data_IF_873383567793
#
_entry.id   IF_873383567793
#
_cell.length_a   1.000
_cell.length_b   1.000
_cell.length_c   1.000
_cell.angle_alpha   90.00
_cell.angle_beta   90.00
_cell.angle_gamma   90.00
#
_symmetry.space_group_name_H-M   'P 1'
#
loop_
_entity.id
_entity.type
_entity.pdbx_description
1 polymer ?
#
# COMPACT_ATOMS: atom_id res chain seq x y z
N UNK A 1 -11.50 -1.44 13.94
CA UNK A 1 -11.90 -2.33 12.49
C UNK A 1 -13.58 -1.50 12.09
N UNK A 2 -13.37 -0.44 10.93
CA UNK A 2 -14.64 -0.27 10.46
C UNK A 2 -14.89 -0.81 8.75
N UNK A 3 -16.23 -1.14 8.62
CA UNK A 3 -16.37 -1.71 7.76
C UNK A 3 -16.92 -0.72 6.15
N UNK A 4 -16.11 -0.53 5.40
CA UNK A 4 -16.17 0.41 4.44
C UNK A 4 -17.60 0.05 3.36
N UNK A 5 -17.08 -1.34 2.97
CA UNK A 5 -17.87 -1.97 1.93
C UNK A 5 -17.77 -3.84 2.31
N UNK A 6 -18.33 -4.17 1.83
CA UNK A 6 -18.08 -5.73 2.06
C UNK A 6 -16.53 -6.16 1.93
N UNK A 7 -16.13 -6.69 3.28
CA UNK A 7 -14.51 -6.91 2.60
C UNK A 7 -13.57 -5.85 3.14
N UNK A 8 -14.06 -4.63 2.97
CA UNK A 8 -13.29 -3.33 2.66
C UNK A 8 -13.61 -2.82 4.36
N UNK A 9 -12.17 -2.98 4.61
CA UNK A 9 -12.11 -2.27 6.45
C UNK A 9 -10.96 -1.36 6.54
N UNK A 10 -11.35 -0.06 7.24
CA UNK A 10 -10.33 0.81 7.67
C UNK A 10 -10.02 0.26 9.37
N UNK A 11 -9.21 0.88 9.80
CA UNK A 11 -8.22 0.90 10.57
C UNK A 11 -7.63 2.06 11.39
N UNK A 12 -8.04 2.89 11.84
CA UNK A 12 -7.71 4.24 12.41
C UNK A 12 -6.45 4.46 13.24
N UNK A 13 -5.49 5.03 12.96
CA UNK A 13 -4.46 5.66 13.83
C UNK A 13 -3.53 4.30 14.50
N UNK A 14 -3.31 3.86 13.14
CA UNK A 14 -2.77 2.43 13.86
C UNK A 14 -0.59 2.66 14.21
N UNK A 15 -0.31 3.96 13.21
CA UNK A 15 1.11 4.29 13.49
C UNK A 15 1.57 5.60 13.74
N UNK A 16 0.63 6.22 15.02
CA UNK A 16 1.35 7.77 14.90
C UNK A 16 2.63 8.18 14.69
N UNK A 17 3.82 7.64 14.82
CA UNK A 17 4.69 7.91 14.84
C UNK A 17 5.67 7.91 13.24
N UNK A 18 4.82 7.21 12.46
CA UNK A 18 5.33 6.74 11.45
C UNK A 18 5.72 7.98 10.23
N UNK A 19 5.58 8.87 10.43
CA UNK A 19 6.15 10.46 9.33
C UNK A 19 7.12 11.01 10.38
N UNK A 20 7.66 10.34 11.37
CA UNK A 20 9.44 10.38 11.81
C UNK A 20 10.42 9.85 11.04
N UNK A 21 9.91 8.40 10.91
CA UNK A 21 10.58 7.74 9.70
C UNK A 21 10.89 8.29 8.64
N UNK A 22 9.40 8.97 7.94
CA UNK A 22 9.91 9.49 6.50
C UNK A 22 10.81 10.85 6.28
N UNK A 23 10.72 11.40 7.66
CA UNK A 23 11.89 12.36 7.52
C UNK A 23 13.00 11.79 7.38
N UNK A 24 13.47 10.57 8.67
CA UNK A 24 14.64 10.20 8.63
C UNK A 24 15.29 8.97 7.43
N UNK A 25 14.25 8.81 6.30
CA UNK A 25 14.70 8.41 5.07
C UNK A 25 15.00 9.67 4.12
N UNK A 26 14.62 10.66 4.20
CA UNK A 26 14.63 11.73 3.52
C UNK A 26 16.01 12.24 3.73
N UNK A 27 16.32 12.58 5.01
CA UNK A 27 17.37 12.83 5.55
C UNK A 27 18.75 12.10 5.10
N UNK A 28 18.60 10.90 5.73
CA UNK A 28 19.43 9.81 5.30
C UNK A 28 20.17 9.73 3.81
N UNK A 29 19.05 10.11 2.60
CA UNK A 29 19.33 10.52 1.19
C UNK A 29 19.09 9.18 1.07
N UNK A 30 17.84 8.23 1.30
CA UNK A 30 17.74 6.94 0.51
C UNK A 30 16.78 7.14 -0.76
N UNK A 31 17.56 6.77 -1.68
CA UNK A 31 17.00 7.06 -3.44
C UNK A 31 15.28 6.12 -3.49
N UNK A 32 14.74 7.20 -4.02
CA UNK A 32 13.53 6.96 -4.83
C UNK A 32 13.42 6.64 -6.41
N UNK A 33 12.91 5.58 -6.51
CA UNK A 33 12.42 5.05 -7.40
C UNK A 33 11.59 4.56 -8.71
N UNK A 34 10.87 5.48 -9.81
CA UNK A 34 9.94 5.07 -10.19
C UNK A 34 9.62 3.65 -10.36
N UNK A 35 8.06 3.07 -9.73
CA UNK A 35 7.63 2.30 -9.52
C UNK A 35 7.33 1.29 -11.02
N UNK A 36 7.49 0.06 -10.78
CA UNK A 36 7.40 -0.80 -12.38
C UNK A 36 6.04 -1.22 -12.22
N UNK A 37 5.64 -1.58 -13.31
CA UNK A 37 4.39 -2.63 -13.56
C UNK A 37 4.91 -3.65 -14.10
N UNK A 38 3.95 -5.22 -14.46
CA UNK A 38 4.02 -5.76 -15.60
C UNK A 38 3.67 -5.47 -17.28
N UNK A 39 4.93 -5.48 -17.81
CA UNK A 39 4.90 -4.63 -19.23
C UNK A 39 4.73 -5.64 -20.23
N UNK A 40 5.32 -7.10 -19.78
CA UNK A 40 5.38 -8.31 -20.88
C UNK A 40 4.84 -9.32 -20.07
N UNK A 41 3.46 -9.90 -19.85
CA UNK A 41 3.29 -10.71 -19.10
C UNK A 41 3.83 -11.98 -19.82
N UNK A 42 4.13 -12.26 -20.98
CA UNK A 42 4.22 -13.85 -21.43
C UNK A 42 5.77 -13.74 -21.13
N UNK A 43 6.42 -12.95 -21.00
CA UNK A 43 8.27 -12.87 -20.54
C UNK A 43 7.91 -12.30 -19.14
N UNK A 44 7.51 -11.81 -18.33
CA UNK A 44 7.22 -11.66 -17.18
C UNK A 44 8.19 -10.97 -16.59
N UNK A 45 8.31 -9.48 -17.68
CA UNK A 45 9.11 -8.51 -17.37
C UNK A 45 8.60 -7.56 -16.79
N UNK A 46 9.02 -6.50 -15.95
CA UNK A 46 8.81 -5.61 -14.99
C UNK A 46 9.25 -4.62 -15.84
N UNK A 47 8.18 -3.57 -15.85
CA UNK A 47 9.03 -2.31 -16.40
C UNK A 47 8.06 -1.15 -16.17
N UNK A 48 8.79 0.40 -15.85
CA UNK A 48 7.84 1.44 -16.08
C UNK A 48 6.55 2.00 -17.03
N UNK A 49 5.64 1.98 -16.51
CA UNK A 49 4.62 2.64 -17.40
C UNK A 49 3.95 3.74 -16.55
N UNK A 50 4.17 4.81 -16.90
CA UNK A 50 3.28 5.88 -16.26
C UNK A 50 2.46 6.11 -16.45
N UNK A 51 1.92 6.00 -17.85
CA UNK A 51 0.34 5.41 -17.96
C UNK A 51 -0.56 4.90 -16.97
N UNK A 52 0.19 3.80 -16.42
CA UNK A 52 -0.70 2.82 -16.20
C UNK A 52 -0.80 3.14 -14.28
N UNK A 53 0.90 3.38 -14.28
CA UNK A 53 1.36 3.51 -12.57
C UNK A 53 2.20 4.80 -12.76
N UNK A 54 1.77 5.50 -12.03
CA UNK A 54 2.88 6.75 -12.03
C UNK A 54 2.88 7.05 -10.69
N UNK A 55 4.05 6.83 -9.36
CA UNK A 55 4.50 7.04 -8.07
C UNK A 55 6.07 6.30 -8.06
N UNK A 56 6.70 6.81 -7.44
CA UNK A 56 8.00 6.67 -6.71
C UNK A 56 7.97 5.45 -6.04
N UNK A 57 9.19 4.40 -5.50
CA UNK A 57 8.48 4.05 -4.19
C UNK A 57 10.48 3.68 -3.70
N UNK A 58 10.52 2.78 -2.54
CA UNK A 58 11.48 2.12 -1.61
C UNK A 58 10.93 0.95 -1.54
N UNK A 59 11.96 0.11 -1.76
CA UNK A 59 11.48 -1.57 -1.17
C UNK A 59 11.92 -1.24 0.32
N UNK A 60 11.27 -1.64 0.90
CA UNK A 60 11.44 -2.44 2.59
C UNK A 60 11.17 -3.74 2.85
N UNK A 61 12.43 -3.97 3.19
CA UNK A 61 12.97 -4.84 3.81
C UNK A 61 11.66 -5.68 4.22
N UNK A 62 11.93 -7.51 3.99
CA UNK A 62 11.17 -7.91 4.50
C UNK A 62 10.83 -8.32 6.14
N UNK A 63 9.81 -8.77 6.29
CA UNK A 63 9.90 -8.88 8.23
C UNK A 63 10.50 -9.60 8.59
N UNK A 64 11.22 -10.92 7.89
CA UNK A 64 11.43 -11.92 8.65
C UNK A 64 13.37 -11.90 8.27
N UNK A 65 13.55 -10.70 7.69
CA UNK A 65 15.20 -10.38 7.01
C UNK A 65 15.16 -9.09 8.71
N UNK A 66 16.81 -9.50 9.04
CA UNK A 66 17.35 -9.37 10.47
C UNK A 66 18.33 -8.10 9.52
N UNK A 67 18.34 -7.03 10.00
CA UNK A 67 19.36 -5.72 9.40
C UNK A 67 19.19 -4.48 10.14
N UNK A 68 19.83 -3.65 10.29
CA UNK A 68 19.60 -2.37 10.81
C UNK A 68 19.55 -0.80 9.53
N UNK A 69 19.34 0.26 9.89
CA UNK A 69 19.49 1.07 9.42
C UNK A 69 17.76 1.79 9.59
N UNK A 70 17.21 2.70 9.58
CA UNK A 70 15.94 3.45 9.15
C UNK A 70 15.01 2.34 8.49
N UNK A 71 15.46 1.94 7.57
CA UNK A 71 14.37 1.04 7.17
C UNK A 71 13.76 -0.37 7.82
N UNK A 72 14.72 -0.37 8.19
CA UNK A 72 14.78 -1.80 9.16
C UNK A 72 13.54 -1.33 9.94
N UNK A 73 14.02 -0.84 10.93
CA UNK A 73 13.07 0.16 12.43
C UNK A 73 11.94 -0.03 12.18
N UNK A 74 11.61 0.52 10.94
CA UNK A 74 10.23 1.64 9.93
C UNK A 74 9.92 0.04 9.79
N UNK A 75 9.75 -0.88 9.12
CA UNK A 75 9.40 -1.81 9.04
C UNK A 75 8.95 -3.20 10.27
N UNK A 76 9.84 -3.45 10.73
CA UNK A 76 9.42 -4.05 12.55
C UNK A 76 8.89 -3.60 13.28
N UNK A 77 8.91 -2.18 13.38
CA UNK A 77 7.72 -1.42 13.96
C UNK A 77 6.09 -1.63 12.97
N UNK A 78 6.36 -1.04 11.88
CA UNK A 78 5.03 -1.28 11.02
C UNK A 78 4.44 -2.39 11.04
N UNK A 79 5.29 -3.88 10.85
CA UNK A 79 4.40 -4.89 10.73
C UNK A 79 4.07 -5.45 12.87
N UNK A 80 4.66 -4.76 13.66
CA UNK A 80 4.14 -5.10 14.73
C UNK A 80 2.40 -4.26 15.35
N UNK A 81 2.76 -2.90 14.54
CA UNK A 81 1.42 -2.13 14.63
C UNK A 81 0.40 -3.18 13.63
N UNK A 82 0.89 -3.12 12.73
CA UNK A 82 -0.16 -4.60 11.76
C UNK A 82 -0.72 -5.51 12.20
N UNK A 83 0.03 -6.45 12.93
CA UNK A 83 -0.78 -7.29 13.27
C UNK A 83 -1.57 -7.92 14.06
N UNK A 84 -1.90 -6.97 14.85
CA UNK A 84 -3.31 -7.12 15.23
C UNK A 84 -4.22 -6.87 14.61
N UNK A 85 -4.21 -5.47 13.60
CA UNK A 85 -5.49 -5.22 12.37
C UNK A 85 -5.53 -6.40 11.28
N UNK A 86 -4.65 -6.95 11.39
CA UNK A 86 -4.48 -8.67 10.78
C UNK A 86 -5.46 -9.73 11.08
N UNK A 87 -4.87 -10.08 12.21
CA UNK A 87 -5.34 -11.09 12.96
C UNK A 87 -6.99 -10.62 13.41
N UNK A 88 -7.50 -9.48 13.80
CA UNK A 88 -8.70 -9.18 13.57
C UNK A 88 -9.76 -9.32 12.43
N UNK A 89 -8.78 -8.61 11.19
CA UNK A 89 -9.51 -9.00 9.91
C UNK A 89 -9.54 -10.44 9.43
N UNK A 90 -8.42 -11.45 9.77
CA UNK A 90 -8.35 -12.75 9.47
C UNK A 90 -9.76 -13.20 9.87
N UNK A 91 -10.07 -13.00 11.72
CA UNK A 91 -10.79 -13.92 12.30
C UNK A 91 -12.42 -13.28 11.75
N UNK A 92 -12.49 -12.17 11.13
CA UNK A 92 -13.76 -11.81 10.74
C UNK A 92 -14.53 -12.29 9.27
N UNK A 93 -13.46 -12.42 8.73
CA UNK A 93 -13.77 -12.82 7.51
C UNK A 93 -13.32 -14.54 6.77
N UNK A 94 -12.70 -14.92 8.17
CA UNK A 94 -12.06 -16.36 7.97
C UNK A 94 -11.07 -16.52 6.72
N UNK A 95 -9.90 -15.46 6.38
CA UNK A 95 -9.38 -15.48 5.48
C UNK A 95 -7.96 -16.07 6.22
N UNK A 96 -6.85 -16.92 5.44
CA UNK A 96 -6.15 -17.43 5.59
C UNK A 96 -4.58 -16.28 5.05
N UNK A 97 -3.85 -16.25 5.51
CA UNK A 97 -2.49 -15.76 5.10
C UNK A 97 -1.70 -16.78 5.02
N UNK A 98 -0.80 -17.35 4.38
CA UNK A 98 0.39 -18.24 4.06
C UNK A 98 1.78 -17.65 3.65
N UNK A 99 1.82 -16.39 3.27
CA UNK A 99 2.73 -15.70 2.79
C UNK A 99 2.84 -14.22 2.70
N UNK A 100 4.08 -13.94 2.08
CA UNK A 100 4.02 -12.05 2.86
C UNK A 100 4.80 -11.78 1.71
N UNK A 101 4.44 -10.43 0.98
CA UNK A 101 5.37 -9.91 -0.13
C UNK A 101 6.08 -8.59 0.73
N UNK A 102 7.37 -8.44 0.49
CA UNK A 102 8.03 -7.01 0.78
C UNK A 102 7.01 -6.10 0.72
N UNK A 103 7.14 -5.20 1.60
CA UNK A 103 6.25 -3.72 1.72
C UNK A 103 6.94 -2.90 0.44
N UNK A 104 6.30 -1.99 0.36
CA UNK A 104 6.44 -1.20 -0.99
C UNK A 104 6.15 0.28 -0.04
N UNK A 105 6.94 1.29 0.50
CA UNK A 105 6.77 2.43 0.66
C UNK A 105 7.11 3.67 -0.70
N UNK A 106 5.78 3.93 -0.77
CA UNK A 106 5.56 4.99 -2.02
C UNK A 106 5.40 6.42 -1.54
N UNK A 107 5.44 7.05 -2.71
CA UNK A 107 5.33 8.51 -2.77
C UNK A 107 4.75 9.01 -4.17
N UNK A 108 3.98 9.49 -3.78
CA UNK A 108 2.74 9.89 -5.04
C UNK A 108 2.63 11.76 -4.85
N UNK A 109 3.60 12.38 -6.22
CA UNK A 109 3.61 13.65 -6.21
C UNK A 109 2.43 13.90 -7.39
N UNK A 110 2.31 15.43 -7.04
CA UNK A 110 1.42 16.20 -8.04
C UNK A 110 1.17 15.36 -9.32
N UNK A 111 0.02 14.84 -9.99
CA UNK A 111 -0.84 14.78 -11.27
C UNK A 111 -0.09 12.89 -11.54
N UNK A 112 0.36 12.19 -10.38
CA UNK A 112 0.90 11.09 -10.14
C UNK A 112 -0.40 10.38 -9.61
N UNK A 113 -0.65 8.89 -10.37
CA UNK A 113 -1.90 8.32 -10.01
C UNK A 113 -1.43 6.65 -10.25
N UNK A 114 -2.74 5.65 -10.36
CA UNK A 114 -2.36 4.41 -10.33
C UNK A 114 -3.83 4.08 -11.14
N UNK A 115 -3.74 3.57 -12.45
CA UNK A 115 -5.02 3.81 -12.87
C UNK A 115 -5.54 2.43 -12.16
N UNK A 116 -7.26 2.03 -12.83
CA UNK A 116 -8.24 0.65 -12.43
C UNK A 116 -7.03 -0.49 -12.86
N UNK A 117 -6.91 -1.20 -11.56
CA UNK A 117 -6.14 -2.26 -11.76
C UNK A 117 -7.23 -3.60 -10.73
N UNK A 118 -6.49 -4.70 -10.44
CA UNK A 118 -6.23 -5.63 -9.83
C UNK A 118 -5.34 -5.95 -9.15
N UNK A 119 -5.34 -5.87 -7.74
CA UNK A 119 -4.11 -6.66 -7.19
C UNK A 119 -3.36 -7.78 -7.79
N UNK A 120 -4.85 -8.99 -7.79
CA UNK A 120 -4.26 -10.35 -7.80
C UNK A 120 -3.76 -10.67 -9.16
N UNK A 121 -2.92 -11.53 -9.24
CA UNK A 121 -2.00 -11.72 -11.28
C UNK A 121 -1.89 -13.56 -10.90
N UNK A 122 -2.30 -14.13 -12.31
CA UNK A 122 -2.37 -15.20 -12.63
C UNK A 122 -0.70 -15.89 -12.15
N UNK A 123 0.16 -15.53 -12.11
CA UNK A 123 1.51 -15.45 -11.81
C UNK A 123 1.94 -15.55 -10.73
N UNK A 124 1.28 -14.44 -9.52
CA UNK A 124 1.35 -14.27 -7.89
C UNK A 124 0.23 -14.09 -7.33
N UNK A 125 -0.18 -15.12 -6.82
CA UNK A 125 -1.75 -15.09 -6.03
C UNK A 125 -1.45 -14.22 -4.98
N UNK A 126 -2.35 -13.36 -4.50
CA UNK A 126 -2.58 -12.09 -3.80
C UNK A 126 -4.05 -12.58 -3.33
N UNK A 127 -4.30 -12.72 -1.73
CA UNK A 127 -5.06 -12.72 -1.41
C UNK A 127 -5.94 -11.38 -0.82
N UNK A 128 -5.26 -10.84 0.04
CA UNK A 128 -5.34 -9.99 0.80
C UNK A 128 -4.59 -8.69 0.33
N UNK A 129 -4.71 -7.45 0.15
CA UNK A 129 -4.05 -5.99 -0.07
C UNK A 129 -4.39 -4.97 1.17
N UNK A 130 -3.25 -4.50 1.19
CA UNK A 130 -3.21 -3.53 2.00
C UNK A 130 -2.70 -1.87 2.11
N UNK A 131 -3.24 -1.30 2.25
CA UNK A 131 -2.81 0.28 2.04
C UNK A 131 -2.58 1.22 3.25
N UNK A 132 -1.40 1.71 4.24
CA UNK A 132 -1.07 2.26 5.24
C UNK A 132 -0.87 3.60 4.42
N UNK A 133 -1.75 4.60 5.72
CA UNK A 133 -1.27 5.88 4.71
C UNK A 133 -1.00 6.50 5.74
N UNK A 134 0.34 7.33 5.71
CA UNK A 134 1.29 8.28 6.70
C UNK A 134 0.65 9.85 6.91
N UNK A 135 0.43 10.09 5.82
CA UNK A 135 -0.17 11.14 5.97
C UNK A 135 -1.36 11.68 5.36
N UNK A 136 -2.02 12.92 5.37
CA UNK A 136 -3.29 13.18 4.62
C UNK A 136 -3.38 15.07 4.42
N UNK A 137 -1.71 15.43 4.59
CA UNK A 137 -1.38 16.70 4.02
C UNK A 137 -1.24 17.33 3.00
N UNK A 138 -2.26 16.60 1.92
CA UNK A 138 -2.32 16.34 0.08
C UNK A 138 -3.61 16.64 0.13
N UNK A 139 -3.97 16.82 -1.35
CA UNK A 139 -4.76 16.87 -1.79
C UNK A 139 -5.37 15.84 -2.98
N UNK A 140 -6.38 15.64 -3.54
CA UNK A 140 -6.40 14.07 -4.54
C UNK A 140 -5.84 13.21 -3.66
N UNK A 141 -5.87 11.77 -4.24
CA UNK A 141 -4.90 10.92 -3.97
C UNK A 141 -5.75 9.85 -3.55
N UNK A 142 -7.51 10.06 -3.58
CA UNK A 142 -8.38 9.45 -3.41
C UNK A 142 -8.35 8.05 -3.88
N UNK A 143 -8.82 6.47 -3.03
CA UNK A 143 -9.06 5.13 -3.59
C UNK A 143 -10.16 5.31 -4.15
N UNK A 144 -10.58 4.81 -5.24
CA UNK A 144 -11.75 4.67 -5.47
C UNK A 144 -12.25 2.99 -5.76
N UNK A 145 -13.10 2.24 -5.25
CA UNK A 145 -13.26 1.22 -5.55
C UNK A 145 -14.72 1.03 -6.38
N UNK A 146 -15.04 1.26 -7.49
CA UNK A 146 -15.96 1.51 -8.88
C UNK A 146 -17.21 0.86 -8.50
N UNK A 147 -16.87 -0.70 -8.31
CA UNK A 147 -17.34 -1.96 -7.80
C UNK A 147 -18.23 -1.99 -7.15
N UNK A 148 -17.61 -1.42 -5.86
CA UNK A 148 -18.24 -0.87 -4.93
C UNK A 148 -19.09 0.59 -4.64
N UNK A 149 -19.17 1.50 -5.29
CA UNK A 149 -19.65 2.27 -5.36
C UNK A 149 -18.93 3.51 -3.68
N UNK A 150 -17.37 2.96 -3.67
CA UNK A 150 -16.88 4.00 -2.46
C UNK A 150 -15.82 4.30 -3.09
N UNK A 151 -15.30 5.89 -2.85
CA UNK A 151 -14.46 6.61 -2.43
C UNK A 151 -14.04 6.58 -1.33
N UNK A 152 -12.34 6.46 -0.98
CA UNK A 152 -12.36 6.86 0.22
C UNK A 152 -10.84 7.69 0.34
N UNK A 153 -11.41 8.87 0.93
CA UNK A 153 -10.56 9.66 1.44
C UNK A 153 -9.57 9.30 2.65
N UNK A 154 -8.25 9.08 2.60
CA UNK A 154 -7.58 8.39 3.79
C UNK A 154 -7.19 9.45 4.83
N UNK A 155 -7.59 9.39 5.70
CA UNK A 155 -6.91 10.33 7.39
C UNK A 155 -5.41 9.50 7.49
N UNK A 156 -4.70 10.20 7.83
CA UNK A 156 -3.31 9.85 8.00
C UNK A 156 -3.23 8.69 9.42
N UNK A 157 -2.33 7.99 9.49
CA UNK A 157 -2.46 6.98 10.29
C UNK A 157 -3.38 5.69 9.83
N UNK A 158 -4.15 5.71 8.89
CA UNK A 158 -5.56 4.80 8.44
C UNK A 158 -4.42 3.36 7.60
N UNK A 159 -5.24 2.10 7.77
CA UNK A 159 -4.66 1.17 7.12
C UNK A 159 -5.84 0.81 6.68
N UNK A 160 -5.60 0.56 5.18
CA UNK A 160 -7.12 -0.03 4.81
C UNK A 160 -6.64 -1.30 4.41
N UNK A 161 -7.50 -2.26 4.50
CA UNK A 161 -7.42 -4.02 4.16
C UNK A 161 -8.60 -4.51 3.21
N UNK A 162 -8.48 -4.93 2.01
CA UNK A 162 -9.49 -5.50 1.02
C UNK A 162 -8.64 -6.75 0.52
N UNK A 163 -10.06 -7.65 -0.02
CA UNK A 163 -9.56 -8.55 -1.10
C UNK A 163 -9.03 -8.13 -2.28
N UNK A 164 -7.37 -9.18 -2.74
CA UNK A 164 -6.83 -8.39 -4.29
C UNK A 164 -7.94 -8.53 -5.06
N UNK A 165 -8.95 -9.76 -5.27
CA UNK A 165 -9.21 -9.75 -6.47
C UNK A 165 -10.21 -9.15 -7.33
N UNK A 166 -10.74 -9.25 -8.49
CA UNK A 166 -11.38 -8.82 -9.49
C UNK A 166 -12.86 -8.15 -9.41
N UNK A 167 -12.99 -8.37 -8.42
CA UNK A 167 -14.55 -7.83 -7.44
C UNK A 167 -13.76 -6.18 -6.99
N UNK A 168 -12.51 -6.39 -5.94
CA UNK A 168 -12.01 -5.04 -5.58
C UNK A 168 -11.15 -4.29 -6.32
N UNK A 169 -11.25 -4.14 -7.68
CA UNK A 169 -10.40 -3.25 -8.80
C UNK A 169 -10.61 -2.02 -8.41
N UNK A 170 -9.85 -1.19 -8.52
CA UNK A 170 -9.59 0.36 -7.61
C UNK A 170 -8.36 1.10 -8.18
N UNK A 171 -8.62 2.43 -7.82
CA UNK A 171 -7.79 3.58 -8.92
C UNK A 171 -7.09 3.92 -7.70
N UNK A 172 -6.28 4.95 -7.68
CA UNK A 172 -5.52 5.77 -6.96
C UNK A 172 -5.85 6.92 -7.80
N UNK A 173 -6.74 8.05 -7.60
CA UNK A 173 -6.79 9.23 -8.44
C UNK A 173 -5.61 10.22 -8.44
N UNK A 174 -5.33 10.81 -9.63
CA UNK A 174 -4.36 12.02 -9.44
C UNK A 174 -4.24 12.51 -8.16
N UNK A 175 -2.80 12.78 -7.41
CA UNK A 175 -2.45 13.99 -6.70
C UNK A 175 -2.87 15.28 -6.63
N UNK A 176 -3.39 16.38 -6.61
CA UNK A 176 -3.50 17.58 -7.03
C UNK A 176 -2.57 18.56 -6.29
N UNK A 177 -2.13 18.18 -5.42
CA UNK A 177 -1.09 19.48 -4.15
C UNK A 177 -0.75 18.50 -3.31
N UNK A 178 0.45 18.43 -2.99
CA UNK A 178 1.12 17.79 -1.64
C UNK A 178 1.97 16.83 -2.38
N UNK A 179 2.34 16.07 -1.26
CA UNK A 179 3.30 14.82 -1.39
C UNK A 179 2.11 13.75 -0.56
N UNK A 180 1.44 12.43 -1.36
CA UNK A 180 0.90 11.30 -0.59
C UNK A 180 1.56 10.54 -0.28
N UNK A 181 2.14 9.89 0.89
CA UNK A 181 2.84 8.85 1.22
C UNK A 181 1.89 7.11 1.92
N UNK A 182 2.35 6.28 0.90
CA UNK A 182 1.86 5.34 1.75
C UNK A 182 2.53 4.31 1.64
N UNK A 183 2.22 2.84 2.47
CA UNK A 183 2.99 1.30 2.14
C UNK A 183 1.77 0.69 1.89
N UNK A 184 2.24 0.21 0.78
CA UNK A 184 1.86 -1.29 0.66
C UNK A 184 2.19 -1.97 0.74
N UNK A 185 1.44 -3.36 0.80
CA UNK A 185 1.65 -4.71 1.01
C UNK A 185 0.57 -5.77 0.29
N UNK A 186 0.90 -7.21 -0.02
CA UNK A 186 0.68 -8.24 -0.59
C UNK A 186 0.23 -9.85 0.31
N UNK A 187 -0.62 -9.79 0.46
CA UNK A 187 -0.12 -11.36 1.30
C UNK A 187 -1.14 -12.66 0.29
N UNK A 188 -0.82 -13.67 0.39
CA UNK A 188 -1.49 -14.87 -0.47
C UNK A 188 -1.65 -15.75 0.61
#
# INVERSE_FOLDING_TARGET
MKELAPGIVVFENIFPESMEYIKRIEEEGISWRPAEVLVNEQEHQSGTNTKARDTDLIMLPHHEHEGNGVLFEFTKEFHERLKPCLDQYMATYYAKIEKFEGPQLLRYGKEQKFHDHIDDHPLFTRRISLTYYLNDDYEGGDVEFKRHGLRFKAEKNNLLIFPSNFIYNHEVHPVIDGLRYVVVQWMA
#
